data_IF_444407064641
#
_entry.id   IF_444407064641
#
_cell.length_a   1.000
_cell.length_b   1.000
_cell.length_c   1.000
_cell.angle_alpha   90.00
_cell.angle_beta   90.00
_cell.angle_gamma   90.00
#
_symmetry.space_group_name_H-M   'P 1'
#
loop_
_entity.id
_entity.type
_entity.pdbx_description
1 polymer ?
#
# COMPACT_ATOMS: atom_id res chain seq x y z
N UNK A 1 5.62 -10.16 8.98
CA UNK A 1 6.50 -8.59 8.58
C UNK A 1 6.46 -8.43 10.17
N UNK A 2 7.48 -8.52 10.97
CA UNK A 2 7.37 -7.14 12.17
C UNK A 2 6.96 -5.65 11.69
N UNK A 3 5.94 -5.24 12.13
CA UNK A 3 5.06 -4.27 12.38
C UNK A 3 5.91 -3.01 12.77
N UNK A 4 7.15 -3.08 13.68
CA UNK A 4 7.66 -2.43 14.45
C UNK A 4 8.99 -2.27 13.57
N UNK A 5 9.47 -2.93 13.00
CA UNK A 5 10.79 -3.38 12.65
C UNK A 5 9.94 -2.34 10.98
N UNK A 6 9.31 -2.51 10.21
CA UNK A 6 8.96 -1.81 9.38
C UNK A 6 8.74 -0.27 9.87
N UNK A 7 8.01 0.11 10.68
CA UNK A 7 8.25 1.58 11.39
C UNK A 7 9.24 2.30 11.38
N UNK A 8 9.95 1.60 11.86
CA UNK A 8 11.82 2.37 12.00
C UNK A 8 12.55 2.17 11.36
N UNK A 9 12.61 1.20 10.20
CA UNK A 9 12.78 1.17 8.80
C UNK A 9 12.05 2.40 8.09
N UNK A 10 10.74 2.68 7.83
CA UNK A 10 10.43 4.03 7.34
C UNK A 10 10.51 5.14 7.54
N UNK A 11 10.84 5.30 9.40
CA UNK A 11 11.64 6.53 9.78
C UNK A 11 12.97 6.68 9.26
N UNK A 12 13.78 5.53 9.58
CA UNK A 12 14.96 6.11 9.05
C UNK A 12 15.24 6.41 7.90
N UNK A 13 14.36 6.12 6.86
CA UNK A 13 14.35 6.74 5.13
C UNK A 13 14.00 7.90 5.27
N UNK A 14 12.90 8.33 5.99
CA UNK A 14 12.60 9.68 6.20
C UNK A 14 13.68 10.62 6.67
N UNK A 15 14.00 10.26 8.09
CA UNK A 15 15.54 10.91 8.48
C UNK A 15 16.29 11.26 7.56
N UNK A 16 16.81 10.29 6.87
CA UNK A 16 18.09 10.08 6.26
C UNK A 16 17.60 11.21 4.89
N UNK A 17 16.43 10.99 4.09
CA UNK A 17 16.06 11.76 2.50
C UNK A 17 16.10 13.03 3.30
N UNK A 18 15.33 13.81 4.68
CA UNK A 18 15.41 15.19 5.28
C UNK A 18 17.26 15.47 5.27
N UNK A 19 17.59 14.39 5.76
CA UNK A 19 19.59 15.40 6.62
C UNK A 19 20.44 15.06 4.83
N UNK A 20 19.75 14.38 3.83
CA UNK A 20 20.65 14.42 2.49
C UNK A 20 20.07 15.10 1.43
N UNK A 21 18.48 16.15 1.80
CA UNK A 21 17.70 16.73 1.26
C UNK A 21 18.00 16.83 0.33
N UNK A 22 17.17 15.70 0.41
CA UNK A 22 15.87 14.91 -0.64
C UNK A 22 14.77 16.38 -1.13
N UNK A 23 14.62 16.99 -2.20
CA UNK A 23 13.40 17.61 -2.00
C UNK A 23 12.17 17.30 -2.40
N UNK A 24 11.97 16.07 -2.73
CA UNK A 24 10.45 15.10 -2.79
C UNK A 24 10.59 14.21 -2.55
N UNK A 25 9.41 13.25 -1.36
CA UNK A 25 9.84 12.27 -1.01
C UNK A 25 8.69 11.03 -1.75
N UNK A 26 8.64 10.16 -2.69
CA UNK A 26 7.62 9.45 -2.75
C UNK A 26 7.45 8.42 -1.93
N UNK A 27 6.35 7.87 -1.34
CA UNK A 27 6.11 6.76 -0.38
C UNK A 27 4.75 6.22 -0.78
N UNK A 28 5.10 4.69 -0.90
CA UNK A 28 3.95 3.66 -1.17
C UNK A 28 3.52 3.73 0.45
N UNK A 29 2.55 4.06 0.37
CA UNK A 29 1.37 4.31 2.13
C UNK A 29 0.01 2.81 1.75
N UNK A 30 -0.42 3.09 2.60
CA UNK A 30 -1.53 2.31 3.60
C UNK A 30 -2.29 2.87 4.25
N UNK A 31 -3.81 2.71 4.19
CA UNK A 31 -4.90 3.27 4.86
C UNK A 31 -4.97 2.34 6.42
N UNK A 32 -5.01 3.71 7.33
CA UNK A 32 -4.87 2.78 8.71
C UNK A 32 -6.19 1.65 8.78
N UNK A 33 -5.75 0.77 8.51
CA UNK A 33 -7.37 0.19 9.26
C UNK A 33 -7.98 0.02 10.37
N UNK A 34 -6.95 0.03 11.09
CA UNK A 34 -7.49 0.37 12.87
C UNK A 34 -8.37 1.49 13.11
N UNK A 35 -7.74 2.34 12.49
CA UNK A 35 -8.34 3.89 13.04
C UNK A 35 -9.70 4.41 11.91
N UNK A 36 -9.49 4.02 10.85
CA UNK A 36 -10.39 4.04 9.88
C UNK A 36 -11.95 3.38 10.35
N UNK A 37 -11.57 1.97 10.54
CA UNK A 37 -12.90 1.21 11.33
C UNK A 37 -13.13 1.25 12.84
N UNK A 38 -12.76 2.32 13.31
CA UNK A 38 -12.99 2.65 14.35
C UNK A 38 -12.77 1.26 15.74
N UNK A 39 -11.76 1.05 15.16
CA UNK A 39 -10.82 -0.62 16.11
C UNK A 39 -11.83 -1.98 15.76
N UNK A 40 -12.77 -1.77 14.55
CA UNK A 40 -13.93 -3.01 14.32
C UNK A 40 -12.53 -3.99 13.55
N UNK A 41 -11.66 -3.56 12.95
CA UNK A 41 -10.39 -4.60 12.23
C UNK A 41 -8.72 -4.18 12.87
N UNK A 42 -8.38 -4.94 13.79
CA UNK A 42 -7.45 -4.44 14.13
C UNK A 42 -5.77 -5.75 13.74
N UNK A 43 -6.22 -7.09 12.65
CA UNK A 43 -5.54 -7.85 12.89
C UNK A 43 -4.68 -7.71 11.18
N UNK A 44 -4.54 -6.18 11.13
CA UNK A 44 -3.92 -5.97 9.50
C UNK A 44 -2.74 -5.33 10.07
N UNK A 45 -1.78 -5.55 10.94
CA UNK A 45 -0.36 -4.50 11.47
C UNK A 45 0.34 -3.79 10.37
N UNK A 46 0.50 -4.77 8.61
CA UNK A 46 1.44 -3.65 7.67
C UNK A 46 0.43 -2.97 7.65
N UNK A 47 -0.86 -2.65 7.13
CA UNK A 47 -1.27 -1.43 6.81
C UNK A 47 -1.35 -0.37 7.94
N UNK A 48 -1.06 -0.76 8.68
CA UNK A 48 -1.56 0.43 10.39
C UNK A 48 0.20 0.84 10.12
N UNK A 49 1.04 -0.14 9.97
CA UNK A 49 2.60 0.61 10.21
C UNK A 49 3.11 1.35 8.71
N UNK A 50 2.41 0.95 7.79
CA UNK A 50 2.94 1.67 6.84
C UNK A 50 2.10 3.03 6.80
N UNK A 51 0.62 3.47 6.96
CA UNK A 51 -0.07 4.50 7.69
C UNK A 51 0.42 5.25 8.72
N UNK A 52 1.41 4.96 9.73
CA UNK A 52 2.08 5.58 10.78
C UNK A 52 3.45 6.02 10.14
N UNK A 53 3.72 4.93 9.33
CA UNK A 53 5.18 5.76 8.65
C UNK A 53 4.60 6.86 7.84
N UNK A 54 3.64 6.84 7.05
CA UNK A 54 3.12 8.10 6.30
C UNK A 54 2.98 9.73 7.23
N UNK A 55 2.20 9.02 8.75
CA UNK A 55 1.88 10.19 9.89
C UNK A 55 3.53 11.02 9.95
N UNK A 56 4.10 10.13 9.97
CA UNK A 56 5.90 10.33 10.27
C UNK A 56 6.08 11.31 9.52
N UNK A 57 6.47 10.60 8.01
CA UNK A 57 6.69 11.82 6.81
C UNK A 57 6.35 13.15 6.40
N UNK A 58 4.96 13.17 7.14
CA UNK A 58 3.76 14.26 6.92
C UNK A 58 4.69 15.33 8.23
N UNK A 59 4.60 14.86 9.19
CA UNK A 59 4.86 15.34 10.15
C UNK A 59 6.46 15.97 10.66
N UNK A 60 7.49 15.22 9.25
CA UNK A 60 9.04 15.74 9.48
C UNK A 60 9.16 17.06 8.40
N UNK A 61 8.46 17.18 7.86
CA UNK A 61 8.58 18.78 7.01
C UNK A 61 9.01 18.42 5.82
N UNK A 62 9.03 17.16 5.26
CA UNK A 62 10.30 17.14 3.64
C UNK A 62 8.63 17.11 3.01
N UNK A 63 9.00 17.88 1.65
CA UNK A 63 8.30 17.47 0.54
C UNK A 63 7.64 16.07 -0.29
N UNK A 64 6.50 15.62 0.10
CA UNK A 64 6.17 14.62 -0.06
C UNK A 64 4.78 14.03 -0.80
N UNK A 65 4.78 12.71 -1.60
CA UNK A 65 3.16 12.50 -1.74
C UNK A 65 2.98 11.02 -1.57
N UNK A 66 2.44 10.83 -1.44
CA UNK A 66 1.72 9.29 -1.19
C UNK A 66 1.10 8.33 -2.12
N UNK A 67 1.64 7.17 -2.53
CA UNK A 67 0.62 6.36 -3.25
C UNK A 67 0.10 5.05 -2.67
N UNK A 68 -1.24 4.98 -2.54
CA UNK A 68 -2.12 4.09 -1.77
C UNK A 68 -2.39 3.04 -2.74
N UNK A 69 -1.77 1.61 -3.51
CA UNK A 69 -1.67 0.75 -4.41
C UNK A 69 -2.77 0.14 -4.24
N UNK A 70 -3.79 0.42 -5.29
CA UNK A 70 -4.47 -1.54 -5.23
C UNK A 70 -4.01 -2.61 -5.08
N UNK A 71 -5.20 -3.82 -5.48
CA UNK A 71 -4.99 -4.77 -5.64
C UNK A 71 -4.46 -5.23 -6.36
N UNK A 72 -3.28 -5.79 -6.08
CA UNK A 72 -2.16 -6.54 -6.95
C UNK A 72 -2.53 -7.29 -7.65
N UNK A 73 -2.83 -7.10 -9.42
CA UNK A 73 -3.15 -8.13 -10.43
C UNK A 73 -2.19 -9.46 -10.68
N UNK A 74 -0.99 -9.29 -10.06
CA UNK A 74 -0.29 -10.33 -10.11
C UNK A 74 -0.48 -11.61 -8.80
N UNK A 75 -1.33 -11.16 -8.18
CA UNK A 75 -2.01 -12.06 -7.13
C UNK A 75 -2.90 -13.17 -7.81
N UNK A 76 -3.89 -12.98 -8.77
CA UNK A 76 -4.96 -13.54 -9.34
C UNK A 76 -4.08 -14.77 -10.26
N UNK A 77 -2.75 -14.63 -10.50
CA UNK A 77 -2.08 -15.82 -11.08
C UNK A 77 -1.85 -17.01 -9.95
N UNK A 78 -2.02 -16.43 -8.33
CA UNK A 78 -2.01 -17.59 -7.49
C UNK A 78 -3.54 -17.69 -6.93
N UNK A 79 -4.43 -17.10 -7.26
CA UNK A 79 -6.01 -17.12 -6.56
C UNK A 79 -6.69 -18.00 -7.78
N UNK A 80 -6.43 -18.08 -8.74
CA UNK A 80 -7.38 -18.50 -9.74
C UNK A 80 -7.03 -20.16 -9.71
N UNK A 81 -8.49 -20.88 -9.03
CA UNK A 81 -7.58 -22.36 -9.23
C UNK A 81 -9.08 -23.24 -10.38
N UNK A 82 -8.52 -23.68 -11.12
CA UNK A 82 -8.86 -24.19 -13.05
C UNK A 82 -9.69 -25.66 -11.99
N UNK A 83 -11.44 -25.75 -12.05
CA UNK A 83 -12.11 -26.42 -11.46
C UNK A 83 -11.91 -27.56 -12.52
N UNK A 84 -12.62 -28.89 -12.48
CA UNK A 84 -12.76 -30.13 -13.52
C UNK A 84 -13.71 -29.86 -14.73
N UNK A 85 -14.16 -28.75 -14.97
CA UNK A 85 -14.75 -28.54 -16.55
C UNK A 85 -13.74 -27.42 -16.92
N UNK A 86 -12.80 -27.27 -16.90
CA UNK A 86 -12.15 -26.00 -17.56
C UNK A 86 -12.31 -24.82 -17.23
N UNK A 87 -13.31 -24.29 -16.26
CA UNK A 87 -13.71 -23.40 -15.75
C UNK A 87 -11.87 -22.51 -14.88
N UNK A 88 -12.18 -21.39 -14.54
CA UNK A 88 -11.26 -20.57 -13.06
C UNK A 88 -12.11 -20.01 -12.19
N UNK A 89 -11.71 -20.04 -11.28
CA UNK A 89 -12.71 -20.07 -9.87
C UNK A 89 -11.67 -19.23 -8.98
N UNK A 90 -12.61 -17.87 -8.60
CA UNK A 90 -11.79 -17.13 -7.68
C UNK A 90 -12.55 -17.06 -6.63
N UNK A 91 -12.23 -17.23 -5.16
CA UNK A 91 -12.78 -17.18 -4.19
C UNK A 91 -12.84 -15.60 -3.49
N UNK A 92 -13.50 -14.67 -2.97
CA UNK A 92 -13.48 -13.61 -2.82
C UNK A 92 -15.01 -13.26 -1.86
N UNK A 93 -14.56 -12.75 -0.57
CA UNK A 93 -15.36 -12.42 0.41
C UNK A 93 -16.09 -11.35 0.60
N UNK A 94 -16.84 -11.00 -0.50
CA UNK A 94 -17.13 -9.40 -1.50
C UNK A 94 -18.24 -10.22 -2.64
N UNK A 95 -19.25 -9.26 -2.41
CA UNK A 95 -20.61 -9.35 -3.24
C UNK A 95 -20.01 -9.42 -4.86
N UNK A 96 -20.65 -10.25 -5.72
CA UNK A 96 -20.40 -10.17 -7.34
C UNK A 96 -20.30 -9.24 -7.95
N UNK A 97 -20.50 -7.84 -7.19
CA UNK A 97 -20.75 -6.49 -8.18
C UNK A 97 -19.77 -5.81 -7.28
N UNK A 98 -18.56 -6.06 -6.49
CA UNK A 98 -17.81 -5.57 -5.77
C UNK A 98 -16.67 -5.07 -6.71
N UNK A 99 -16.49 -3.22 -7.01
CA UNK A 99 -15.28 -3.33 -7.68
C UNK A 99 -14.16 -3.47 -6.87
N UNK A 100 -12.74 -3.77 -7.62
CA UNK A 100 -11.80 -4.17 -7.07
C UNK A 100 -10.55 -2.90 -7.37
N UNK A 101 -10.00 -1.98 -7.06
CA UNK A 101 -9.05 -1.05 -7.47
C UNK A 101 -7.90 -1.82 -7.82
N UNK A 102 -7.96 -2.40 -9.10
CA UNK A 102 -6.71 -3.15 -9.36
C UNK A 102 -5.17 -2.06 -9.96
N UNK A 103 -4.32 -3.38 -9.65
CA UNK A 103 -2.84 -2.61 -9.84
C UNK A 103 -2.16 -3.60 -10.24
N UNK A 104 -1.74 -2.99 -12.01
CA UNK A 104 -0.27 -3.87 -12.31
C UNK A 104 0.96 -2.86 -11.77
N UNK A 105 1.78 -3.80 -10.57
CA UNK A 105 2.93 -3.43 -9.83
C UNK A 105 3.82 -3.43 -10.90
N UNK A 106 4.20 -3.91 -11.90
CA UNK A 106 5.29 -3.54 -12.83
C UNK A 106 5.08 -2.13 -14.26
N UNK A 107 3.56 -2.18 -14.57
CA UNK A 107 3.61 -1.36 -15.46
C UNK A 107 2.94 0.20 -14.59
N UNK A 108 2.40 0.23 -13.51
CA UNK A 108 1.34 1.12 -13.20
C UNK A 108 2.42 2.19 -11.78
N UNK A 109 3.60 1.44 -11.42
CA UNK A 109 4.13 2.09 -10.16
C UNK A 109 5.18 3.61 -10.79
N UNK A 110 5.64 2.84 -11.67
CA UNK A 110 6.33 4.30 -12.90
C UNK A 110 5.45 5.44 -12.68
N UNK A 111 4.46 5.29 -13.60
CA UNK A 111 3.37 6.27 -14.20
C UNK A 111 2.78 6.95 -12.96
N UNK A 112 2.26 6.50 -12.53
CA UNK A 112 1.49 6.88 -10.87
C UNK A 112 2.75 7.80 -10.30
N UNK A 113 3.62 7.15 -9.82
CA UNK A 113 4.59 8.21 -8.99
C UNK A 113 5.22 8.82 -9.71
N UNK A 114 5.65 9.40 -10.70
CA UNK A 114 5.69 10.04 -11.85
C UNK A 114 4.72 11.21 -11.80
N UNK A 115 3.23 11.03 -12.29
CA UNK A 115 2.19 12.15 -12.21
C UNK A 115 1.54 12.81 -11.21
N UNK A 116 1.87 12.75 -9.95
CA UNK A 116 1.34 13.23 -8.62
C UNK A 116 2.31 14.84 -8.93
N UNK A 117 3.14 15.11 -9.83
CA UNK A 117 3.61 16.12 -9.78
C UNK A 117 3.53 17.11 -10.90
N UNK A 118 2.38 16.72 -11.97
CA UNK A 118 1.83 17.34 -12.84
C UNK A 118 0.52 18.11 -13.01
#
# INVERSE_FOLDING_TARGET
MDANVEYTQGKNVADVSKAVGVSHLIFSSLHHVTEETKGRLTHVPHFDSKANVEKYIRASGIGCSFVLPGYYMSNFTKMLNRAEDGSYQLFFPVGKQALFPLFDAAKDTGKISLNPLA
#
